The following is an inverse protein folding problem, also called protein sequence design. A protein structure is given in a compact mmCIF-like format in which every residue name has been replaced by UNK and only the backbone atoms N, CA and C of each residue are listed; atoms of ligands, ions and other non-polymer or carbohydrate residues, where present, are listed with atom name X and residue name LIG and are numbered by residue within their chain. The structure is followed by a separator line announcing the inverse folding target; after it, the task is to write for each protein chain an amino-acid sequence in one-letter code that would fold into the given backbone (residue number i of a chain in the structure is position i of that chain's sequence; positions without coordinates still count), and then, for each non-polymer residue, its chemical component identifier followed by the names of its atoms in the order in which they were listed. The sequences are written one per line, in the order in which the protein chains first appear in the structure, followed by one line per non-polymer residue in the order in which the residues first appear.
data_IF_951798518209
#
_entry.id   IF_951798518209
#
_cell.length_a   1.000
_cell.length_b   1.000
_cell.length_c   1.000
_cell.angle_alpha   90.00
_cell.angle_beta   90.00
_cell.angle_gamma   90.00
#
_symmetry.space_group_name_H-M   'P 1'
#
loop_
_entity.id
_entity.type
_entity.pdbx_description
1 polymer ?
#
# COMPACT_ATOMS: atom_id res chain seq x y z
N UNK A 1 -8.00 -25.07 -16.35
CA UNK A 1 -8.00 -24.01 -17.55
C UNK A 1 -8.56 -22.84 -17.45
N UNK A 2 -7.81 -21.38 -17.42
CA UNK A 2 -8.52 -20.51 -17.44
C UNK A 2 -8.49 -19.97 -18.57
N UNK A 3 -9.33 -19.65 -19.65
CA UNK A 3 -9.05 -19.04 -20.84
C UNK A 3 -8.43 -17.14 -20.92
N UNK A 4 -7.60 -17.78 -21.64
CA UNK A 4 -7.09 -16.08 -22.33
C UNK A 4 -7.78 -15.77 -23.34
N UNK A 5 -8.73 -14.84 -22.79
CA UNK A 5 -9.07 -13.74 -23.84
C UNK A 5 -8.20 -13.06 -24.37
N UNK A 6 -8.04 -12.91 -25.62
CA UNK A 6 -6.80 -11.57 -26.23
C UNK A 6 -8.31 -10.86 -26.55
N UNK A 7 -8.32 -9.71 -25.96
CA UNK A 7 -9.45 -8.88 -26.37
C UNK A 7 -8.51 -7.66 -26.95
N UNK A 8 -8.79 -7.62 -28.42
CA UNK A 8 -8.77 -6.51 -29.45
C UNK A 8 -9.30 -5.08 -28.72
N UNK A 9 -8.45 -4.09 -27.75
CA UNK A 9 -8.92 -3.28 -27.68
C UNK A 9 -9.25 -1.92 -28.67
N UNK A 10 -10.45 -1.83 -28.73
CA UNK A 10 -10.49 -0.09 -29.64
C UNK A 10 -10.73 0.47 -28.69
N UNK A 11 -9.74 1.91 -28.56
CA UNK A 11 -9.44 2.21 -26.81
C UNK A 11 -10.57 3.68 -26.99
N UNK A 12 -11.22 3.88 -28.22
CA UNK A 12 -11.67 5.63 -27.95
C UNK A 12 -13.93 5.67 -27.83
N UNK A 13 -13.71 4.51 -29.07
CA UNK A 13 -15.50 4.81 -29.16
C UNK A 13 -16.54 3.98 -28.22
N UNK A 14 -15.77 2.87 -27.87
CA UNK A 14 -15.95 2.01 -26.45
C UNK A 14 -16.18 2.85 -25.29
N UNK A 15 -15.00 3.26 -25.12
CA UNK A 15 -14.72 4.14 -23.58
C UNK A 15 -15.63 5.06 -23.70
N UNK A 16 -15.85 6.09 -24.73
CA UNK A 16 -17.05 6.97 -24.68
C UNK A 16 -18.41 7.15 -24.21
N UNK A 17 -18.61 6.13 -24.76
CA UNK A 17 -20.05 4.92 -23.96
C UNK A 17 -20.27 4.83 -22.81
N UNK A 18 -18.86 3.83 -22.59
CA UNK A 18 -19.14 3.50 -20.74
C UNK A 18 -18.83 4.19 -19.62
N UNK A 19 -18.11 5.64 -20.38
CA UNK A 19 -17.93 6.79 -19.23
C UNK A 19 -19.66 7.85 -19.09
N UNK A 20 -20.07 7.65 -20.53
CA UNK A 20 -21.19 8.51 -20.33
C UNK A 20 -22.81 7.65 -19.84
N UNK A 21 -22.89 6.42 -19.52
CA UNK A 21 -23.25 5.60 -18.79
C UNK A 21 -23.58 5.84 -17.69
N UNK A 22 -22.20 5.91 -17.15
CA UNK A 22 -21.38 6.06 -15.47
C UNK A 22 -21.61 7.65 -15.21
N UNK A 23 -21.39 8.68 -16.33
CA UNK A 23 -21.39 9.82 -15.98
C UNK A 23 -23.43 9.99 -15.76
N UNK A 24 -24.23 9.10 -16.56
CA UNK A 24 -25.61 9.32 -16.32
C UNK A 24 -26.29 8.72 -14.88
N UNK A 25 -25.65 7.88 -14.78
CA UNK A 25 -26.23 7.34 -13.44
C UNK A 25 -26.02 7.66 -12.10
N UNK A 26 -25.11 8.59 -11.62
CA UNK A 26 -24.70 9.65 -10.45
C UNK A 26 -25.15 10.90 -10.50
N UNK A 27 -25.37 11.27 -11.56
CA UNK A 27 -26.38 12.80 -11.88
C UNK A 27 -27.64 12.77 -10.88
N UNK A 28 -27.93 11.24 -10.28
CA UNK A 28 -29.43 11.19 -9.84
C UNK A 28 -29.70 11.64 -8.26
N UNK A 29 -28.12 11.68 -7.75
CA UNK A 29 -28.06 11.57 -5.86
C UNK A 29 -27.38 13.37 -5.85
N UNK A 30 -28.40 14.07 -5.43
CA UNK A 30 -27.99 15.63 -5.06
C UNK A 30 -27.44 16.12 -3.94
N UNK A 31 -27.18 14.85 -2.65
CA UNK A 31 -26.03 15.49 -1.71
C UNK A 31 -24.76 14.89 -2.61
N UNK A 32 -24.32 14.38 -2.86
CA UNK A 32 -22.79 13.77 -3.74
C UNK A 32 -22.63 14.82 -4.85
N UNK A 33 -23.29 15.83 -5.14
CA UNK A 33 -22.61 17.02 -5.63
C UNK A 33 -21.54 18.34 -4.31
N UNK A 34 -21.77 18.22 -3.54
CA UNK A 34 -21.10 19.02 -2.70
C UNK A 34 -19.64 18.41 -2.15
N UNK A 35 -19.38 17.02 -2.26
CA UNK A 35 -18.38 15.95 -2.10
C UNK A 35 -17.24 16.28 -3.44
N UNK A 36 -18.12 16.14 -4.00
CA UNK A 36 -17.20 16.01 -5.65
C UNK A 36 -17.09 17.25 -6.27
N UNK A 37 -17.14 18.34 -5.73
CA UNK A 37 -16.90 19.82 -6.44
C UNK A 37 -15.51 19.98 -5.79
N UNK A 38 -14.61 19.66 -5.40
CA UNK A 38 -13.01 19.33 -5.37
C UNK A 38 -12.57 18.75 -5.55
N UNK A 39 -12.88 17.38 -6.44
CA UNK A 39 -12.24 16.44 -6.94
C UNK A 39 -11.87 17.08 -8.20
N UNK A 40 -11.03 16.72 -8.09
CA UNK A 40 -10.42 16.76 -9.74
C UNK A 40 -11.20 16.39 -11.08
N UNK A 41 -11.28 16.83 -11.89
CA UNK A 41 -11.23 15.76 -13.28
C UNK A 41 -11.30 14.69 -13.81
N UNK A 42 -10.27 14.32 -13.69
CA UNK A 42 -9.44 13.10 -13.69
C UNK A 42 -9.66 12.11 -12.59
N UNK A 43 -9.53 12.37 -11.48
CA UNK A 43 -10.03 11.79 -10.14
C UNK A 43 -11.70 11.15 -10.59
N UNK A 44 -12.01 12.32 -10.98
CA UNK A 44 -13.24 11.93 -11.08
C UNK A 44 -13.91 10.53 -12.04
N UNK A 45 -13.43 11.11 -12.92
CA UNK A 45 -13.30 10.25 -13.99
C UNK A 45 -13.00 8.48 -14.04
N UNK A 46 -11.78 8.54 -13.13
CA UNK A 46 -11.62 7.35 -12.81
C UNK A 46 -12.24 6.20 -12.06
N UNK A 47 -13.34 7.48 -10.53
CA UNK A 47 -13.82 6.89 -10.20
C UNK A 47 -15.31 6.31 -10.37
N UNK A 48 -15.61 6.98 -11.28
CA UNK A 48 -17.02 6.56 -12.28
C UNK A 48 -16.65 5.35 -13.07
N UNK A 49 -15.05 5.02 -13.57
CA UNK A 49 -14.77 3.79 -14.49
C UNK A 49 -14.78 2.82 -13.19
N UNK A 50 -13.90 3.39 -11.71
CA UNK A 50 -13.70 2.00 -10.67
C UNK A 50 -15.60 1.37 -10.35
N UNK A 51 -16.40 2.54 -10.23
CA UNK A 51 -17.66 1.89 -9.98
C UNK A 51 -18.46 1.39 -10.26
N UNK A 52 -17.63 1.76 -11.42
CA UNK A 52 -18.88 0.78 -12.77
C UNK A 52 -18.27 -1.03 -13.59
N UNK A 53 -16.70 -0.89 -12.62
CA UNK A 53 -16.42 -2.37 -12.72
C UNK A 53 -16.52 -3.01 -11.86
N UNK A 54 -16.43 -2.26 -10.01
CA UNK A 54 -17.33 -3.05 -9.20
C UNK A 54 -18.53 -3.41 -8.99
N UNK A 55 -19.23 -2.42 -9.75
CA UNK A 55 -20.52 -3.15 -10.05
C UNK A 55 -20.95 -4.21 -10.60
N UNK A 56 -20.19 -4.40 -11.94
CA UNK A 56 -19.65 -5.86 -12.81
C UNK A 56 -19.49 -7.16 -11.81
N UNK A 57 -18.55 -6.81 -10.93
CA UNK A 57 -17.80 -7.80 -10.00
C UNK A 57 -18.50 -8.01 -8.71
N UNK A 58 -19.69 -7.24 -8.32
CA UNK A 58 -20.69 -7.13 -7.69
C UNK A 58 -21.85 -8.13 -7.98
N UNK A 59 -22.41 -7.60 -9.33
CA UNK A 59 -23.51 -8.30 -9.93
C UNK A 59 -23.19 -10.08 -10.53
N UNK A 60 -21.91 -10.12 -10.72
CA UNK A 60 -21.32 -11.31 -11.22
C UNK A 60 -21.58 -12.65 -9.60
N UNK A 61 -21.58 -12.00 -8.50
CA UNK A 61 -21.47 -12.43 -7.02
C UNK A 61 -22.99 -12.42 -6.72
N UNK A 62 -24.03 -12.16 -7.66
CA UNK A 62 -25.60 -11.77 -7.08
C UNK A 62 -25.61 -11.11 -5.64
N UNK A 63 -24.38 -9.76 -5.88
CA UNK A 63 -24.52 -8.74 -4.48
C UNK A 63 -24.74 -7.32 -5.03
N UNK A 64 -25.01 -6.25 -4.28
CA UNK A 64 -24.65 -4.94 -4.12
C UNK A 64 -23.25 -4.53 -3.80
N UNK A 65 -22.93 -3.72 -4.64
CA UNK A 65 -21.30 -2.74 -4.59
C UNK A 65 -21.11 -2.96 -3.01
N UNK A 66 -21.99 -2.46 -1.84
CA UNK A 66 -21.90 -2.26 -0.42
C UNK A 66 -21.19 -3.48 -0.38
N UNK A 67 -21.87 -4.55 -0.67
CA UNK A 67 -21.84 -6.14 0.34
C UNK A 67 -20.39 -6.38 -0.73
N UNK A 68 -20.20 -6.35 -1.90
CA UNK A 68 -19.36 -6.77 -2.29
C UNK A 68 -17.69 -6.04 -1.88
N UNK A 69 -18.23 -4.97 -1.41
CA UNK A 69 -16.67 -4.10 -1.40
C UNK A 69 -16.59 -4.66 0.35
N UNK A 70 -17.39 -4.55 1.22
CA UNK A 70 -17.55 -5.31 2.44
C UNK A 70 -17.24 -6.78 2.82
N UNK A 71 -16.87 -7.69 2.12
CA UNK A 71 -16.82 -9.33 1.48
C UNK A 71 -15.29 -8.92 1.67
N UNK A 72 -14.84 -8.19 0.47
CA UNK A 72 -13.28 -8.16 0.21
C UNK A 72 -12.52 -7.19 1.24
N UNK A 73 -13.36 -6.42 2.19
CA UNK A 73 -12.74 -6.10 3.44
C UNK A 73 -12.34 -6.70 4.76
N UNK A 74 -13.31 -7.53 4.45
CA UNK A 74 -13.47 -8.44 5.62
C UNK A 74 -12.23 -10.06 5.38
N UNK A 75 -12.14 -10.26 3.76
CA UNK A 75 -11.36 -10.71 3.74
C UNK A 75 -9.66 -10.72 3.53
N UNK A 76 -9.79 -9.60 3.24
CA UNK A 76 -8.45 -8.98 3.12
C UNK A 76 -7.90 -7.54 4.15
N UNK A 77 -7.05 -8.07 4.95
CA UNK A 77 -6.42 -7.09 5.91
C UNK A 77 -5.61 -7.94 6.73
N UNK A 78 -4.77 -6.49 7.63
CA UNK A 78 -3.92 -7.38 8.24
C UNK A 78 -3.70 -6.99 9.64
N UNK A 79 -3.49 -8.57 10.86
CA UNK A 79 -3.66 -8.03 11.98
C UNK A 79 -5.06 -8.92 12.75
N UNK A 80 -5.25 -8.63 14.54
CA UNK A 80 -5.87 -9.46 14.62
C UNK A 80 -5.49 -10.39 15.52
N UNK A 81 -4.23 -11.06 16.24
CA UNK A 81 -3.74 -11.53 16.86
C UNK A 81 -3.83 -11.13 18.43
N UNK A 82 -3.81 -11.86 18.73
CA UNK A 82 -4.03 -11.65 20.82
C UNK A 82 -2.30 -11.46 21.38
N UNK A 83 -1.65 -10.50 21.60
CA UNK A 83 -0.40 -10.05 22.26
C UNK A 83 -0.19 -11.63 23.29
N UNK A 84 0.54 -12.49 23.45
CA UNK A 84 0.62 -13.02 24.46
C UNK A 84 2.33 -12.98 25.08
N UNK A 85 3.21 -12.75 23.94
CA UNK A 85 4.69 -12.53 24.98
C UNK A 85 4.83 -11.57 25.47
N UNK A 86 4.02 -10.11 25.05
CA UNK A 86 5.21 -9.19 25.96
C UNK A 86 3.89 -9.08 27.45
N UNK A 87 2.79 -9.55 27.31
CA UNK A 87 2.82 -8.78 28.89
C UNK A 87 2.80 -10.17 29.67
N UNK A 88 3.17 -11.62 29.16
CA UNK A 88 3.85 -12.92 29.85
C UNK A 88 4.43 -12.61 30.71
N UNK A 89 5.50 -11.47 30.73
CA UNK A 89 6.83 -10.55 30.97
C UNK A 89 6.76 -10.33 32.38
N UNK A 90 7.69 -10.52 33.15
CA UNK A 90 7.80 -9.63 34.57
C UNK A 90 7.96 -8.15 34.44
N UNK A 91 7.65 -7.41 35.00
CA UNK A 91 8.10 -5.68 35.46
C UNK A 91 9.66 -5.67 34.59
N UNK A 92 10.57 -6.40 35.65
CA UNK A 92 11.81 -6.93 35.34
C UNK A 92 12.27 -7.25 33.71
N UNK A 93 11.20 -8.30 33.74
CA UNK A 93 12.05 -8.77 32.28
C UNK A 93 11.78 -7.70 30.75
N UNK A 94 10.81 -7.10 31.15
CA UNK A 94 10.36 -5.65 30.48
C UNK A 94 10.89 -4.49 30.15
N UNK A 95 11.61 -4.43 31.83
CA UNK A 95 12.86 -3.61 31.65
C UNK A 95 14.20 -3.63 30.91
N UNK A 96 14.70 -4.87 31.14
CA UNK A 96 15.73 -4.91 30.29
C UNK A 96 15.55 -5.27 29.05
N UNK A 97 14.33 -5.48 28.56
CA UNK A 97 14.14 -5.74 26.96
C UNK A 97 14.09 -4.40 26.72
N UNK A 98 13.68 -3.35 27.08
CA UNK A 98 13.68 -2.03 27.04
C UNK A 98 15.25 -1.22 27.09
N UNK A 99 16.29 -1.71 27.61
CA UNK A 99 17.44 -1.66 27.53
C UNK A 99 17.90 -2.01 26.46
N UNK A 100 17.71 -3.43 25.82
CA UNK A 100 18.16 -3.97 25.17
C UNK A 100 18.30 -3.21 24.01
N UNK A 101 16.91 -2.79 23.46
CA UNK A 101 16.02 -2.02 22.60
C UNK A 101 16.74 -0.62 22.18
N UNK A 102 17.35 0.15 23.95
CA UNK A 102 17.86 1.26 23.48
C UNK A 102 18.99 1.08 22.99
N UNK A 103 19.83 -0.46 23.85
CA UNK A 103 21.18 -0.45 23.21
C UNK A 103 21.02 -0.40 21.35
N UNK A 104 20.37 -1.89 20.95
CA UNK A 104 20.06 -2.06 19.53
C UNK A 104 19.93 -0.98 18.61
N UNK A 105 19.30 -0.27 19.02
CA UNK A 105 19.26 1.39 18.45
C UNK A 105 20.05 2.06 18.54
N UNK A 106 21.02 2.48 19.10
CA UNK A 106 22.09 2.95 19.24
C UNK A 106 22.86 2.55 18.13
N UNK A 107 22.83 1.24 18.20
CA UNK A 107 24.22 0.32 17.67
C UNK A 107 23.32 0.82 15.98
N UNK A 108 22.30 0.40 15.73
CA UNK A 108 21.59 0.82 14.18
C UNK A 108 22.02 2.06 13.86
N UNK A 109 21.79 3.04 14.85
CA UNK A 109 22.09 4.59 14.40
C UNK A 109 23.45 4.91 14.10
N UNK A 110 24.79 3.89 14.88
CA UNK A 110 25.96 4.48 14.55
C UNK A 110 26.54 3.42 12.88
N UNK A 111 25.91 1.97 12.80
CA UNK A 111 26.49 1.65 11.61
C UNK A 111 25.30 1.90 10.40
N UNK A 112 23.97 2.84 10.53
CA UNK A 112 23.83 2.85 9.74
C UNK A 112 24.51 3.81 8.29
N UNK A 113 23.86 3.27 7.06
CA UNK A 113 24.70 4.30 5.87
C UNK A 113 23.62 5.65 5.96
N UNK A 114 24.32 6.13 5.25
CA UNK A 114 24.27 8.21 5.03
C UNK A 114 22.72 8.26 4.96
N UNK A 115 22.01 7.38 3.97
CA UNK A 115 20.69 7.44 3.98
C UNK A 115 19.77 7.44 4.92
N UNK A 116 20.26 5.95 5.16
CA UNK A 116 19.42 5.56 6.45
C UNK A 116 19.29 6.30 7.51
N UNK A 117 20.56 6.70 7.95
CA UNK A 117 20.77 7.61 8.85
C UNK A 117 19.88 9.21 8.79
N UNK A 118 19.89 9.48 7.76
CA UNK A 118 18.64 10.34 7.38
C UNK A 118 17.87 10.48 7.49
N UNK A 119 17.19 9.75 7.19
CA UNK A 119 15.41 9.04 7.40
C UNK A 119 15.29 8.99 8.81
N UNK A 120 15.89 8.54 9.43
CA UNK A 120 15.64 7.95 11.13
C UNK A 120 15.84 9.48 11.61
N UNK A 121 17.08 10.32 11.29
CA UNK A 121 17.00 11.76 11.95
C UNK A 121 15.65 12.41 11.83
N UNK A 122 15.52 12.42 10.42
CA UNK A 122 14.35 13.24 10.21
C UNK A 122 12.97 12.60 10.79
N UNK A 123 12.60 11.36 10.93
CA UNK A 123 11.79 10.61 11.61
C UNK A 123 11.88 11.16 13.15
N UNK A 124 12.80 11.54 13.95
CA UNK A 124 12.96 11.47 14.97
C UNK A 124 12.69 13.30 15.24
N UNK A 125 13.22 13.90 14.18
CA UNK A 125 12.45 15.85 14.20
C UNK A 125 11.14 15.68 14.18
N UNK A 126 10.27 15.08 13.84
CA UNK A 126 8.90 14.86 14.14
C UNK A 126 8.28 13.84 14.95
N UNK A 127 8.74 13.97 15.96
CA UNK A 127 8.46 13.33 17.15
C UNK A 127 7.97 11.51 16.90
N UNK A 128 8.45 11.24 15.59
CA UNK A 128 7.87 9.98 15.05
C UNK A 128 9.16 8.72 15.79
N UNK A 129 10.26 8.82 15.02
CA UNK A 129 11.75 8.01 15.32
C UNK A 129 11.22 6.37 15.25
N UNK A 130 11.96 5.33 15.54
CA UNK A 130 11.97 4.12 15.69
C UNK A 130 11.55 4.06 17.45
N UNK A 131 10.18 3.51 17.99
CA UNK A 131 9.98 3.00 19.26
C UNK A 131 9.85 1.91 19.24
N UNK A 132 9.52 1.51 20.46
CA UNK A 132 9.48 0.02 20.92
C UNK A 132 8.45 -0.44 21.69
N UNK A 133 7.49 -1.00 20.45
CA UNK A 133 6.17 -1.74 20.70
C UNK A 133 5.93 -3.01 20.50
N UNK A 134 6.66 -3.85 21.45
CA UNK A 134 6.50 -5.41 21.31
C UNK A 134 4.82 -6.27 21.10
N UNK A 135 4.06 -5.06 21.77
CA UNK A 135 2.51 -5.87 21.97
C UNK A 135 2.18 -5.64 20.70
N UNK A 136 2.29 -4.03 20.12
CA UNK A 136 1.81 -3.45 19.00
C UNK A 136 2.03 -4.57 17.70
N UNK A 137 3.19 -5.12 17.84
CA UNK A 137 3.87 -5.67 16.85
C UNK A 137 3.32 -7.12 16.55
N UNK A 138 3.42 -7.86 17.71
CA UNK A 138 2.85 -9.17 18.25
C UNK A 138 1.15 -9.12 17.56
N UNK A 139 0.67 -8.05 18.08
CA UNK A 139 -0.79 -8.04 17.40
C UNK A 139 -1.34 -7.88 15.75
N UNK A 140 -0.23 -7.40 15.12
CA UNK A 140 -0.87 -6.97 13.83
C UNK A 140 0.03 -8.09 12.75
N UNK A 141 1.08 -8.98 13.87
CA UNK A 141 1.78 -10.41 13.12
C UNK A 141 2.86 -9.84 12.35
N UNK A 142 3.61 -8.80 12.43
CA UNK A 142 4.75 -8.16 11.53
C UNK A 142 5.82 -7.96 12.41
N UNK A 143 6.96 -7.71 11.28
CA UNK A 143 8.49 -7.87 11.93
C UNK A 143 8.24 -6.31 12.57
N UNK A 144 8.01 -5.35 11.92
CA UNK A 144 7.74 -3.99 12.68
C UNK A 144 6.21 -3.24 11.83
N UNK A 145 6.07 -1.88 11.73
CA UNK A 145 5.04 -1.46 11.47
C UNK A 145 5.48 0.08 11.85
N UNK A 146 4.82 0.83 10.35
CA UNK A 146 4.73 2.48 10.66
C UNK A 146 3.38 2.80 10.67
N UNK A 147 3.18 3.41 12.08
CA UNK A 147 2.03 4.46 12.23
C UNK A 147 3.00 5.96 12.70
N UNK A 148 1.86 6.90 12.00
CA UNK A 148 2.05 8.43 12.13
C UNK A 148 3.44 8.59 12.19
N UNK A 149 3.90 8.07 11.38
CA UNK A 149 5.38 8.47 11.05
C UNK A 149 6.68 7.90 11.91
N UNK A 150 6.16 7.00 12.75
CA UNK A 150 6.63 6.43 13.70
C UNK A 150 7.08 4.75 13.63
N UNK A 151 8.42 3.84 13.46
CA UNK A 151 8.67 2.68 13.21
C UNK A 151 8.70 1.96 14.48
N UNK A 152 7.63 1.47 14.92
CA UNK A 152 7.48 0.17 16.05
C UNK A 152 7.93 -0.84 15.53
N UNK A 153 8.77 -1.08 16.54
CA UNK A 153 9.32 -2.34 16.70
C UNK A 153 9.21 -3.83 17.26
N UNK A 154 9.26 -4.73 17.34
CA UNK A 154 9.28 -5.62 18.05
C UNK A 154 10.47 -6.57 19.15
N UNK A 155 10.36 -7.88 19.74
CA UNK A 155 11.13 -8.42 20.05
C UNK A 155 11.96 -8.99 19.05
N UNK A 156 11.54 -9.45 17.93
CA UNK A 156 12.36 -10.32 16.53
C UNK A 156 13.41 -8.59 15.84
N UNK A 157 12.91 -7.66 16.13
CA UNK A 157 13.46 -6.80 15.47
C UNK A 157 15.14 -6.60 16.42
N UNK A 158 14.99 -6.10 17.55
CA UNK A 158 16.03 -6.37 18.43
C UNK A 158 16.86 -7.19 18.28
N UNK A 159 16.12 -8.64 18.27
CA UNK A 159 17.03 -9.51 18.17
C UNK A 159 18.12 -10.13 16.84
N UNK A 160 17.25 -9.31 15.87
CA UNK A 160 18.16 -9.54 14.32
C UNK A 160 18.98 -8.17 14.03
N UNK A 161 18.69 -6.97 15.22
CA UNK A 161 20.06 -6.25 15.49
C UNK A 161 21.31 -6.66 16.38
N UNK A 162 20.88 -7.43 17.36
CA UNK A 162 21.80 -7.69 17.95
C UNK A 162 22.60 -9.01 17.79
N UNK A 163 21.69 -9.37 16.45
CA UNK A 163 22.86 -10.45 15.58
C UNK A 163 23.77 -9.63 14.38
N UNK A 164 23.60 -8.57 13.68
CA UNK A 164 23.74 -7.75 12.83
C UNK A 164 22.78 -6.63 13.14
N UNK A 165 23.43 -5.03 12.74
CA UNK A 165 22.38 -3.87 12.78
C UNK A 165 22.07 -4.08 11.13
N UNK A 166 22.57 -4.49 10.27
CA UNK A 166 22.09 -4.38 8.87
C UNK A 166 21.41 -5.31 8.74
N UNK A 167 20.74 -6.43 9.02
CA UNK A 167 19.48 -6.82 9.06
C UNK A 167 18.13 -6.21 9.30
N UNK A 168 18.16 -5.32 10.32
CA UNK A 168 16.96 -3.90 10.19
C UNK A 168 16.80 -3.14 8.84
N UNK A 169 17.68 -2.78 7.99
CA UNK A 169 18.09 -1.63 7.07
C UNK A 169 17.34 -1.88 6.32
N UNK A 170 16.61 -2.77 5.75
CA UNK A 170 15.82 -3.34 4.56
C UNK A 170 14.45 -3.03 5.01
N UNK A 171 14.27 -3.33 6.43
CA UNK A 171 12.77 -2.88 7.24
C UNK A 171 12.85 -0.95 7.36
N UNK A 172 13.87 -0.76 7.75
CA UNK A 172 14.21 0.73 8.44
C UNK A 172 13.36 1.72 6.63
N UNK A 173 14.41 0.97 5.42
CA UNK A 173 14.04 1.87 3.95
C UNK A 173 12.68 1.19 3.81
N UNK A 174 11.81 0.48 4.08
CA UNK A 174 10.22 -0.06 4.03
C UNK A 174 9.66 0.79 4.62
N UNK A 175 9.64 1.05 6.15
CA UNK A 175 8.59 1.66 6.73
C UNK A 175 9.16 3.27 6.78
N UNK A 176 10.31 3.45 6.93
CA UNK A 176 10.11 4.94 7.19
C UNK A 176 10.55 6.07 5.40
N UNK A 177 11.52 5.06 5.01
CA UNK A 177 11.71 5.37 3.66
C UNK A 177 10.12 5.37 2.71
N UNK A 178 9.83 4.09 2.59
CA UNK A 178 8.47 4.11 2.08
C UNK A 178 7.16 4.85 2.12
N UNK A 179 6.33 3.74 3.21
CA UNK A 179 5.25 4.22 4.02
C UNK A 179 5.36 5.94 4.11
N UNK A 180 6.33 6.12 4.78
CA UNK A 180 6.52 7.76 5.20
C UNK A 180 6.13 8.74 4.45
N UNK A 181 7.47 8.14 3.58
CA UNK A 181 7.39 9.39 2.55
C UNK A 181 6.21 9.49 1.68
N UNK A 182 5.61 8.18 0.87
CA UNK A 182 4.62 7.67 0.07
C UNK A 182 2.94 8.29 0.70
N UNK A 183 2.85 9.61 1.38
CA UNK A 183 1.79 9.76 1.76
C UNK A 183 0.47 9.93 0.79
N UNK A 184 0.77 10.43 -0.49
CA UNK A 184 -0.49 10.43 -1.05
C UNK A 184 -0.79 9.87 -2.21
N UNK A 185 -1.47 8.48 -1.70
CA UNK A 185 -1.57 7.40 -2.60
C UNK A 185 -2.61 7.36 -3.63
N UNK A 186 -2.48 7.89 -5.04
CA UNK A 186 -3.63 8.53 -6.23
C UNK A 186 -4.57 6.87 -6.16
N UNK A 187 -4.67 5.80 -5.72
CA UNK A 187 -5.15 4.49 -5.35
C UNK A 187 -6.50 5.05 -4.50
N UNK A 188 -6.32 5.50 -3.33
CA UNK A 188 -7.07 6.32 -2.33
C UNK A 188 -8.21 7.06 -2.43
N UNK A 189 -7.49 7.90 -3.15
CA UNK A 189 -8.22 9.47 -3.73
C UNK A 189 -9.32 8.63 -4.86
N UNK A 190 -9.13 7.76 -5.53
CA UNK A 190 -9.95 7.20 -6.57
C UNK A 190 -11.07 6.44 -5.97
N UNK A 191 -10.37 5.70 -5.05
CA UNK A 191 -11.68 4.88 -4.20
C UNK A 191 -12.55 5.88 -3.05
N UNK A 192 -11.81 7.14 -2.32
CA UNK A 192 -12.46 8.07 -1.78
C UNK A 192 -13.37 8.38 -2.12
N UNK A 193 -13.26 9.04 -3.66
CA UNK A 193 -14.42 9.47 -4.79
C UNK A 193 -15.16 7.97 -4.94
N UNK A 194 -14.68 7.16 -5.42
CA UNK A 194 -15.74 6.11 -6.10
C UNK A 194 -16.67 5.30 -4.64
N UNK A 195 -16.60 5.98 -3.36
CA UNK A 195 -17.37 5.67 -2.08
C UNK A 195 -18.38 6.65 -2.34
N UNK A 196 -18.06 7.55 -2.51
CA UNK A 196 -19.11 9.21 -2.85
C UNK A 196 -19.93 9.18 -3.62
N UNK A 197 -19.57 7.88 -4.67
CA UNK A 197 -20.33 7.87 -5.71
C UNK A 197 -21.38 6.69 -5.46
N UNK A 198 -21.65 6.45 -4.47
CA UNK A 198 -22.30 5.29 -3.88
C UNK A 198 -23.39 6.25 -3.16
N UNK A 199 -24.57 5.13 -3.19
CA UNK A 199 -25.47 5.81 -2.23
C UNK A 199 -25.37 5.84 -0.69
N UNK A 200 -25.93 6.18 0.24
CA UNK A 200 -25.75 6.06 1.92
C UNK A 200 -25.82 4.95 2.38
N UNK A 201 -26.61 4.21 1.97
CA UNK A 201 -26.32 2.32 2.33
C UNK A 201 -25.78 2.15 1.96
N UNK A 202 -25.28 1.59 0.77
CA UNK A 202 -23.77 0.99 0.09
C UNK A 202 -22.80 1.61 0.94
N UNK A 203 -22.49 2.73 0.85
CA UNK A 203 -21.38 3.88 1.58
C UNK A 203 -21.16 3.10 2.92
N UNK A 204 -22.41 3.18 3.49
CA UNK A 204 -22.32 2.31 4.98
C UNK A 204 -21.83 1.14 4.99
N UNK A 205 -22.23 0.51 4.62
CA UNK A 205 -22.16 -1.12 3.89
C UNK A 205 -20.85 -1.38 3.57
N UNK A 206 -19.99 -0.62 2.98
CA UNK A 206 -18.93 -1.28 2.59
C UNK A 206 -18.11 -0.84 3.62
N UNK A 207 -18.48 0.20 4.32
CA UNK A 207 -17.28 0.71 5.30
C UNK A 207 -17.39 -0.46 6.56
N UNK A 208 -18.66 -1.17 6.52
CA UNK A 208 -18.90 -1.99 7.82
C UNK A 208 -17.56 -3.33 7.76
N UNK A 209 -16.93 -3.37 7.13
CA UNK A 209 -16.00 -4.82 7.15
C UNK A 209 -14.88 -4.33 8.28
N UNK A 210 -14.36 -5.92 8.31
CA UNK A 210 -13.49 -5.27 9.49
C UNK A 210 -12.23 -4.80 9.52
N UNK A 211 -11.99 -4.92 8.10
CA UNK A 211 -10.70 -3.77 7.52
C UNK A 211 -11.39 -2.88 6.63
N UNK A 212 -10.30 -1.93 6.86
CA UNK A 212 -10.34 -0.98 6.02
C UNK A 212 -10.50 -0.85 4.83
N UNK A 213 -11.41 0.03 3.25
CA UNK A 213 -11.44 0.30 2.37
C UNK A 213 -9.59 0.51 1.58
N UNK A 214 -9.00 1.24 2.31
CA UNK A 214 -7.98 1.79 2.49
C UNK A 214 -6.88 0.39 2.37
N UNK A 215 -6.88 -0.46 3.30
CA UNK A 215 -6.55 -1.55 3.33
C UNK A 215 -6.16 -2.35 2.37
N UNK A 216 -7.64 -2.87 1.34
CA UNK A 216 -7.95 -3.97 0.47
C UNK A 216 -7.35 -3.16 -0.42
N UNK A 217 -7.55 -1.67 -1.27
CA UNK A 217 -7.17 -1.22 -2.46
C UNK A 217 -6.08 -0.35 -2.71
N UNK A 218 -5.96 0.26 -1.66
CA UNK A 218 -4.77 1.70 -1.85
C UNK A 218 -3.70 1.26 -0.66
N UNK A 219 -3.68 0.15 -0.22
CA UNK A 219 -2.23 0.09 0.63
C UNK A 219 -1.26 -0.57 -0.26
N UNK A 220 -1.19 -1.39 -1.26
CA UNK A 220 -0.64 -1.79 -2.24
C UNK A 220 0.11 -0.91 -3.13
N UNK A 221 -0.33 0.11 -3.15
CA UNK A 221 0.30 1.16 -4.03
C UNK A 221 1.60 1.65 -2.83
N UNK A 222 1.30 1.77 -1.46
CA UNK A 222 2.26 2.23 -0.73
C UNK A 222 3.06 1.47 -0.34
N UNK A 223 2.93 0.11 -0.35
CA UNK A 223 3.72 -1.34 -0.55
C UNK A 223 4.98 -1.22 -1.66
N UNK A 224 3.95 -1.44 -3.06
CA UNK A 224 4.82 -1.85 -3.73
C UNK A 224 5.89 -0.45 -3.96
N UNK A 225 6.06 0.83 -3.81
CA UNK A 225 6.80 1.86 -3.44
C UNK A 225 7.98 1.49 -2.29
N UNK A 226 7.26 1.28 -1.07
CA UNK A 226 8.34 0.80 0.04
C UNK A 226 8.96 -0.37 -0.31
N UNK A 227 8.92 -1.34 -0.92
CA UNK A 227 9.45 -2.56 -1.42
C UNK A 227 10.59 -2.30 -1.86
N UNK A 228 10.36 -0.94 -3.18
CA UNK A 228 11.83 -0.11 -4.19
C UNK A 228 12.36 0.66 -2.98
N UNK A 229 12.26 0.64 -2.22
CA UNK A 229 13.01 1.51 -1.44
C UNK A 229 13.74 0.13 -0.38
N UNK A 230 13.65 -0.65 0.08
CA UNK A 230 14.14 -1.60 0.72
C UNK A 230 14.86 -2.55 -0.45
N UNK A 231 14.96 -2.63 -1.59
CA UNK A 231 15.71 -3.14 -2.38
C UNK A 231 17.53 -3.26 -1.80
N UNK A 232 17.76 -1.91 -2.13
CA UNK A 232 19.12 -1.75 -1.69
C UNK A 232 19.58 -1.59 -0.67
N UNK A 233 18.64 -2.50 0.19
CA UNK A 233 19.57 -3.15 1.66
C UNK A 233 18.97 -4.27 1.55
N UNK A 234 18.20 -4.78 1.20
CA UNK A 234 17.78 -5.95 1.17
C UNK A 234 19.15 -7.22 0.82
N UNK A 235 18.75 -7.28 2.21
CA UNK A 235 19.87 -8.99 2.56
C UNK A 235 18.82 -10.26 2.54
N UNK A 236 19.65 -11.31 1.59
CA UNK A 236 18.13 -12.73 1.35
C UNK A 236 18.60 -13.69 2.49
N UNK A 237 17.88 -13.22 3.85
CA UNK A 237 17.72 -14.58 4.82
C UNK A 237 17.42 -15.45 4.18
N UNK A 238 17.40 -16.51 4.83
CA UNK A 238 17.46 -18.00 4.48
C UNK A 238 15.84 -18.39 5.46
N UNK A 239 15.08 -17.14 5.90
CA UNK A 239 13.99 -16.83 6.60
C UNK A 239 12.83 -16.84 4.99
N UNK A 240 12.01 -18.20 4.86
CA UNK A 240 11.23 -17.80 3.63
C UNK A 240 10.25 -17.32 4.05
N UNK A 241 10.09 -16.41 2.95
CA UNK A 241 8.42 -15.41 2.85
C UNK A 241 8.57 -13.87 2.85
N UNK A 242 10.21 -13.06 2.52
CA UNK A 242 9.98 -11.66 2.80
C UNK A 242 11.09 -11.49 1.70
N UNK A 243 10.26 -11.87 0.27
CA UNK A 243 11.68 -11.13 -0.89
C UNK A 243 10.83 -10.03 -1.70
N UNK A 244 11.18 -9.03 -1.73
CA UNK A 244 10.54 -7.38 -1.92
C UNK A 244 10.77 -7.60 -3.56
N UNK A 245 11.37 -7.99 -4.16
CA UNK A 245 11.65 -8.73 -5.58
C UNK A 245 9.71 -9.24 -6.10
N UNK A 246 9.68 -10.27 -5.52
CA UNK A 246 8.43 -11.57 -5.44
C UNK A 246 7.13 -10.59 -5.17
N UNK A 247 7.48 -9.83 -4.08
CA UNK A 247 6.34 -8.64 -3.39
C UNK A 247 5.61 -7.96 -4.38
N UNK A 248 7.05 -7.42 -5.12
CA UNK A 248 6.28 -6.35 -6.08
C UNK A 248 5.51 -6.73 -6.74
N UNK A 249 5.78 -7.88 -7.59
CA UNK A 249 5.22 -8.80 -8.51
C UNK A 249 3.58 -9.26 -7.86
N UNK A 250 3.45 -9.71 -7.23
CA UNK A 250 2.23 -10.04 -6.66
C UNK A 250 1.49 -8.70 -6.08
N UNK A 251 1.78 -7.78 -5.43
CA UNK A 251 1.16 -6.44 -5.27
C UNK A 251 0.40 -5.66 -6.89
N UNK A 252 1.32 -5.78 -7.94
CA UNK A 252 0.98 -5.58 -9.04
C UNK A 252 -0.01 -6.52 -9.55
N UNK A 253 -0.06 -7.51 -9.25
CA UNK A 253 -1.49 -8.29 -9.48
C UNK A 253 -2.15 -7.95 -8.81
N UNK A 254 -2.36 -7.76 -7.39
CA UNK A 254 -3.72 -7.07 -6.67
C UNK A 254 -3.89 -5.98 -7.62
N UNK A 255 -2.90 -4.85 -7.63
CA UNK A 255 -3.55 -3.90 -8.06
C UNK A 255 -4.69 -3.78 -9.47
N UNK A 256 -3.93 -5.12 -10.04
CA UNK A 256 -4.46 -5.25 -11.62
C UNK A 256 -5.92 -6.35 -11.20
N UNK A 257 -5.48 -6.56 -10.35
CA UNK A 257 -7.37 -7.47 -9.92
C UNK A 257 -8.30 -6.73 -9.56
N UNK A 258 -8.00 -5.63 -8.64
CA UNK A 258 -8.92 -4.91 -7.14
C UNK A 258 -9.37 -3.72 -8.07
N UNK A 259 -8.44 -3.44 -9.15
CA UNK A 259 -9.12 -1.90 -9.94
C UNK A 259 -9.79 -2.13 -11.22
N UNK A 260 -10.39 -1.41 -12.17
CA UNK A 260 -10.87 -1.12 -13.43
C UNK A 260 -8.98 -1.15 -14.09
N UNK A 261 -9.11 -1.85 -15.33
CA UNK A 261 -8.00 -1.73 -16.12
C UNK A 261 -7.18 -0.36 -16.33
N UNK A 262 -8.16 0.43 -17.06
CA UNK A 262 -7.60 1.57 -17.07
C UNK A 262 -7.42 2.48 -15.83
N UNK A 263 -7.97 2.39 -14.75
CA UNK A 263 -7.77 2.66 -13.46
C UNK A 263 -6.35 2.27 -12.79
N UNK A 264 -6.33 0.63 -12.85
CA UNK A 264 -4.85 0.16 -12.62
C UNK A 264 -3.62 0.60 -13.51
N UNK A 265 -4.06 1.09 -14.34
CA UNK A 265 -2.44 1.54 -15.36
C UNK A 265 -2.41 3.22 -14.86
N UNK A 266 -3.19 4.19 -14.51
CA UNK A 266 -3.31 5.09 -14.29
C UNK A 266 -2.66 5.03 -12.38
N UNK A 267 -2.74 4.10 -12.12
CA UNK A 267 -2.14 4.28 -10.41
C UNK A 267 -0.81 4.00 -10.98
N UNK A 268 -0.29 3.01 -11.68
CA UNK A 268 1.01 2.30 -11.99
C UNK A 268 1.55 3.86 -12.60
N UNK A 269 1.29 4.22 -13.51
CA UNK A 269 1.25 5.54 -14.42
C UNK A 269 1.63 6.71 -13.18
N UNK A 270 0.79 6.94 -12.10
CA UNK A 270 1.24 8.18 -11.33
C UNK A 270 2.58 7.46 -10.18
N UNK A 271 2.35 6.48 -9.61
CA UNK A 271 3.71 5.77 -8.71
C UNK A 271 4.88 5.83 -9.76
N UNK A 272 4.90 5.06 -10.96
CA UNK A 272 6.39 5.75 -11.83
C UNK A 272 6.79 7.22 -12.03
N UNK A 273 5.84 7.99 -12.21
CA UNK A 273 6.31 9.76 -12.02
C UNK A 273 6.49 9.83 -11.02
N UNK A 274 6.11 9.51 -9.47
CA UNK A 274 6.77 9.82 -8.31
C UNK A 274 8.07 9.12 -8.13
N UNK A 275 8.05 7.90 -8.82
CA UNK A 275 9.53 7.31 -8.25
C UNK A 275 10.59 8.04 -9.40
N UNK A 276 10.59 8.53 -10.53
CA UNK A 276 11.20 9.16 -11.07
C UNK A 276 11.40 10.95 -10.79
N UNK A 277 10.43 11.26 -10.09
CA UNK A 277 11.03 12.87 -9.23
C UNK A 277 11.69 12.37 -7.68
N UNK A 278 11.53 11.07 -7.35
CA UNK A 278 12.14 11.04 -5.85
C UNK A 278 13.70 10.63 -6.10
N UNK A 279 14.42 11.58 -5.75
CA UNK A 279 15.93 12.17 -5.73
C UNK A 279 16.47 10.89 -5.37
N UNK A 280 15.64 9.71 -4.29
CA UNK A 280 16.54 8.62 -3.32
C UNK A 280 15.99 7.46 -4.29
N UNK A 281 15.74 7.35 -5.24
CA UNK A 281 15.26 6.31 -6.02
C UNK A 281 16.16 6.21 -6.51
N UNK A 282 16.90 4.90 -7.11
CA UNK A 282 18.32 4.77 -7.68
C UNK A 282 17.59 3.88 -8.99
N UNK A 283 18.08 4.31 -9.91
CA UNK A 283 18.18 3.98 -11.67
C UNK A 283 17.81 2.26 -11.72
N UNK A 284 18.65 1.60 -11.08
CA UNK A 284 17.94 0.50 -11.20
C UNK A 284 16.89 0.01 -10.69
N UNK A 285 16.58 0.74 -9.34
CA UNK A 285 14.82 0.12 -8.90
C UNK A 285 14.00 0.46 -9.57
N UNK A 286 14.16 2.07 -10.30
CA UNK A 286 13.35 2.04 -11.23
C UNK A 286 12.90 1.84 -12.43
N UNK A 287 14.61 0.77 -12.96
CA UNK A 287 14.27 -0.12 -14.28
C UNK A 287 13.72 -1.19 -13.65
N UNK A 288 14.17 -2.07 -12.59
CA UNK A 288 13.68 -2.76 -12.30
C UNK A 288 11.97 -2.88 -12.59
N UNK A 289 11.33 -1.77 -11.17
CA UNK A 289 10.00 -1.37 -11.59
C UNK A 289 9.21 -1.69 -13.19
N UNK A 290 10.38 -0.92 -13.45
CA UNK A 290 9.60 -0.69 -15.13
C UNK A 290 9.65 -1.76 -15.84
N UNK A 291 10.79 -2.94 -15.31
CA UNK A 291 10.74 -4.17 -16.25
C UNK A 291 9.08 -5.04 -15.72
N UNK A 292 9.13 -5.30 -14.46
CA UNK A 292 8.01 -5.70 -13.95
C UNK A 292 6.59 -5.40 -14.29
N UNK A 293 6.73 -3.84 -14.06
CA UNK A 293 5.24 -3.61 -15.01
C UNK A 293 5.00 -4.04 -16.52
N UNK A 294 5.71 -4.12 -17.05
CA UNK A 294 5.74 -4.68 -18.14
C UNK A 294 5.32 -6.19 -18.67
N UNK A 295 6.17 -6.46 -17.85
CA UNK A 295 5.39 -8.38 -17.45
C UNK A 295 3.85 -8.16 -16.91
N UNK A 296 3.64 -7.83 -15.83
CA UNK A 296 2.14 -7.86 -15.33
C UNK A 296 1.17 -6.98 -16.01
N UNK A 297 1.31 -5.61 -16.61
CA UNK A 297 0.26 -4.76 -17.05
C UNK A 297 0.43 -4.87 -18.87
N UNK A 298 1.38 -5.49 -19.33
CA UNK A 298 1.98 -5.23 -21.08
C UNK A 298 2.37 -3.97 -21.61
N UNK A 299 2.58 -3.15 -20.47
CA UNK A 299 2.75 -2.00 -20.65
C UNK A 299 4.46 -1.34 -20.65
N UNK A 300 4.58 -0.47 -21.07
CA UNK A 300 6.13 -0.15 -21.64
C UNK A 300 5.94 1.02 -20.97
N UNK A 301 6.33 1.43 -19.55
CA UNK A 301 6.19 2.70 -19.04
C UNK A 301 8.06 3.32 -19.57
N UNK A 302 8.74 2.93 -20.14
CA UNK A 302 9.90 3.50 -20.60
C UNK A 302 9.42 4.51 -22.08
N UNK A 303 8.18 4.21 -22.69
CA UNK A 303 8.08 4.67 -24.08
C UNK A 303 6.67 5.49 -23.77
N UNK A 304 6.51 6.03 -22.19
CA UNK A 304 5.22 7.06 -21.71
C UNK A 304 6.46 8.44 -21.42
N UNK A 305 6.63 8.64 -22.20
CA UNK A 305 7.17 10.26 -22.37
C UNK A 305 5.82 11.10 -21.78
N UNK A 306 6.07 11.72 -21.07
CA UNK A 306 4.79 12.85 -20.68
C UNK A 306 5.45 13.70 -21.36
#
# INVERSE_FOLDING_TARGET
MVPVYSVKFSPITRFKKEYLDSEKLAVQNKNTKKELKNTDPETLRLAYLQLYYLQKLAANQNKSVGQFLKDKTTSEGYGGNIPKWWPSLSKKDQADWQKRFLKALATVKAAAPIQLKKLITEAENKEGGIKFDPAGVEKIDSFAYNLNQTLFVGKSWVEAVEESPSKVFSNIAHELGGHRQYTDNYSDKIMKSTLTLLNADEKKLAESGNHSIFSAFAYMETEIYAELREMIYYIKHHSEGDDPYEDIKAKLERVKANFAPQVAIEIIKNLAAYLRQDKDTESAVYHYFSHIVKIVFKIDLMHLVY
#
